data_IF_390696174538
#
_entry.id   IF_390696174538
#
_cell.length_a   1.000
_cell.length_b   1.000
_cell.length_c   1.000
_cell.angle_alpha   90.00
_cell.angle_beta   90.00
_cell.angle_gamma   90.00
#
_symmetry.space_group_name_H-M   'P 1'
#
loop_
_entity.id
_entity.type
_entity.pdbx_description
1 polymer ?
2 non-polymer ?
3 water ?
#
# COMPACT_ATOMS: atom_id res chain seq x y z
N UNK A 24 17.89 -4.81 -5.67
CA UNK A 24 17.43 -5.68 -4.55
C UNK A 24 16.31 -6.59 -5.03
N UNK A 25 16.10 -7.69 -4.30
CA UNK A 25 15.09 -8.70 -4.63
C UNK A 25 13.83 -8.57 -3.77
N UNK A 26 12.67 -8.78 -4.38
CA UNK A 26 11.41 -8.78 -3.63
C UNK A 26 11.37 -9.98 -2.68
N UNK A 27 10.80 -9.80 -1.47
CA UNK A 27 10.65 -10.92 -0.55
C UNK A 27 9.52 -11.86 -0.93
N UNK A 28 9.48 -12.99 -0.23
CA UNK A 28 8.47 -14.00 -0.46
C UNK A 28 7.09 -13.46 -0.14
N UNK A 29 6.09 -14.10 -0.73
CA UNK A 29 4.70 -13.80 -0.47
C UNK A 29 4.33 -14.09 0.99
N UNK A 30 3.22 -13.50 1.44
CA UNK A 30 2.71 -13.79 2.78
C UNK A 30 3.15 -12.82 3.85
N UNK A 31 3.63 -11.65 3.44
CA UNK A 31 4.14 -10.67 4.37
C UNK A 31 2.98 -10.06 5.16
N UNK A 32 3.10 -9.98 6.48
CA UNK A 32 2.04 -9.43 7.32
C UNK A 32 2.29 -7.95 7.61
N UNK A 33 1.40 -7.10 7.10
CA UNK A 33 1.34 -5.69 7.49
C UNK A 33 0.48 -5.60 8.73
N UNK A 34 1.10 -5.36 9.88
CA UNK A 34 0.38 -5.49 11.15
C UNK A 34 0.68 -4.39 12.19
N UNK A 35 0.62 -3.15 11.74
CA UNK A 35 0.71 -2.01 12.65
C UNK A 35 -0.62 -1.71 13.32
N UNK A 36 -1.69 -2.30 12.79
CA UNK A 36 -3.04 -1.96 13.23
C UNK A 36 -3.85 -3.20 13.58
N UNK A 37 -5.08 -2.98 14.03
CA UNK A 37 -6.01 -4.07 14.33
C UNK A 37 -6.73 -4.62 13.10
N UNK A 38 -6.36 -4.12 11.92
CA UNK A 38 -6.87 -4.61 10.63
C UNK A 38 -5.71 -5.04 9.73
N UNK A 39 -4.95 -6.07 10.14
CA UNK A 39 -3.75 -6.44 9.39
C UNK A 39 -4.04 -7.00 8.01
N UNK A 40 -3.09 -6.84 7.10
CA UNK A 40 -3.26 -7.21 5.70
C UNK A 40 -2.07 -8.04 5.22
N UNK A 41 -2.34 -9.06 4.41
CA UNK A 41 -1.29 -9.90 3.83
C UNK A 41 -0.86 -9.34 2.48
N UNK A 42 0.42 -8.98 2.38
CA UNK A 42 0.95 -8.40 1.15
C UNK A 42 1.83 -9.38 0.38
N UNK A 43 1.47 -9.59 -0.88
CA UNK A 43 2.19 -10.51 -1.77
C UNK A 43 2.93 -9.77 -2.87
N UNK A 44 4.26 -9.78 -2.82
CA UNK A 44 5.03 -9.12 -3.87
C UNK A 44 4.75 -9.73 -5.26
N UNK A 45 4.41 -11.02 -5.32
CA UNK A 45 4.15 -11.67 -6.61
C UNK A 45 2.97 -11.08 -7.38
N UNK A 46 2.02 -10.45 -6.67
CA UNK A 46 0.87 -9.80 -7.30
C UNK A 46 1.20 -8.40 -7.82
N UNK A 47 2.41 -7.95 -7.53
CA UNK A 47 2.85 -6.60 -7.88
C UNK A 47 4.20 -6.57 -8.63
N UNK A 48 4.61 -7.72 -9.17
CA UNK A 48 5.95 -7.86 -9.75
C UNK A 48 6.18 -7.08 -11.05
N UNK A 49 5.11 -6.61 -11.68
CA UNK A 49 5.26 -5.83 -12.91
C UNK A 49 5.46 -4.33 -12.65
N UNK A 50 5.42 -3.94 -11.38
CA UNK A 50 5.68 -2.56 -10.98
C UNK A 50 7.12 -2.42 -10.52
N UNK A 51 7.71 -1.26 -10.77
CA UNK A 51 9.06 -0.98 -10.28
C UNK A 51 9.05 -0.91 -8.76
N UNK A 52 10.13 -1.37 -8.13
CA UNK A 52 10.21 -1.33 -6.67
C UNK A 52 9.93 0.07 -6.14
N UNK A 53 10.51 1.07 -6.81
CA UNK A 53 10.38 2.47 -6.38
C UNK A 53 8.98 3.06 -6.54
N UNK A 54 8.06 2.33 -7.19
CA UNK A 54 6.66 2.77 -7.24
C UNK A 54 6.02 2.75 -5.85
N UNK A 55 6.59 1.95 -4.95
CA UNK A 55 6.11 1.87 -3.58
C UNK A 55 7.22 2.26 -2.62
N UNK A 56 8.37 1.62 -2.78
CA UNK A 56 9.56 1.93 -2.00
C UNK A 56 10.25 3.15 -2.60
N UNK A 57 9.62 4.31 -2.47
CA UNK A 57 10.16 5.55 -3.05
C UNK A 57 11.50 5.88 -2.39
N UNK A 58 12.45 6.46 -3.16
CA UNK A 58 13.71 6.86 -2.54
C UNK A 58 13.51 7.94 -1.48
N UNK A 59 14.46 8.03 -0.56
CA UNK A 59 14.45 9.08 0.46
C UNK A 59 15.84 9.69 0.54
N UNK A 60 15.89 11.02 0.43
CA UNK A 60 17.15 11.76 0.50
C UNK A 60 18.17 11.25 -0.52
N UNK A 61 17.68 10.83 -1.68
CA UNK A 61 18.53 10.35 -2.77
C UNK A 61 19.10 8.97 -2.58
N UNK A 62 18.55 8.22 -1.62
CA UNK A 62 19.01 6.87 -1.35
C UNK A 62 17.87 5.86 -1.45
N UNK A 63 18.23 4.64 -1.83
CA UNK A 63 17.28 3.54 -1.84
C UNK A 63 16.63 3.39 -0.46
N UNK A 64 15.34 3.09 -0.47
CA UNK A 64 14.56 3.05 0.75
C UNK A 64 13.66 1.84 0.77
N UNK A 65 14.10 0.79 1.46
CA UNK A 65 13.29 -0.41 1.62
C UNK A 65 12.76 -0.54 3.04
N UNK A 66 12.80 0.56 3.79
CA UNK A 66 12.40 0.53 5.20
C UNK A 66 10.89 0.37 5.37
N UNK A 67 10.49 -0.19 6.51
CA UNK A 67 9.08 -0.33 6.83
C UNK A 67 8.38 1.03 6.83
N UNK A 68 7.21 1.08 6.22
CA UNK A 68 6.54 2.37 5.96
C UNK A 68 6.24 3.18 7.21
N UNK A 69 5.86 2.50 8.29
CA UNK A 69 5.53 3.15 9.56
C UNK A 69 6.72 3.37 10.51
N UNK A 70 7.95 3.24 10.01
CA UNK A 70 9.14 3.56 10.80
C UNK A 70 8.97 4.94 11.43
N UNK A 71 9.35 5.07 12.70
CA UNK A 71 9.30 6.37 13.40
C UNK A 71 9.87 7.48 12.54
N UNK A 72 9.10 8.56 12.38
CA UNK A 72 9.52 9.67 11.54
C UNK A 72 8.99 9.62 10.11
N UNK A 73 8.56 8.44 9.69
CA UNK A 73 8.05 8.23 8.34
C UNK A 73 6.53 8.29 8.36
N UNK A 74 5.85 7.22 7.95
CA UNK A 74 4.38 7.21 7.96
C UNK A 74 3.89 6.60 9.28
N UNK A 75 4.18 7.33 10.36
CA UNK A 75 4.05 6.82 11.73
C UNK A 75 2.85 7.39 12.52
N UNK A 76 2.01 8.17 11.85
CA UNK A 76 0.84 8.75 12.48
C UNK A 76 -0.37 7.89 12.16
N UNK A 77 -1.01 7.38 13.22
CA UNK A 77 -2.10 6.42 13.06
C UNK A 77 -3.53 6.97 13.18
N UNK A 78 -3.64 8.25 13.52
CA UNK A 78 -4.92 8.95 13.45
C UNK A 78 -5.42 8.96 12.00
N UNK A 79 -6.57 8.33 11.78
CA UNK A 79 -7.19 8.21 10.45
C UNK A 79 -7.54 9.57 9.85
N UNK A 80 -7.78 10.54 10.72
CA UNK A 80 -8.14 11.91 10.33
C UNK A 80 -6.93 12.69 9.81
N UNK A 81 -5.72 12.25 10.17
CA UNK A 81 -4.50 12.94 9.77
C UNK A 81 -4.29 12.83 8.26
N UNK A 82 -4.08 13.98 7.62
CA UNK A 82 -3.85 14.00 6.18
C UNK A 82 -2.45 14.51 5.83
N UNK A 83 -1.54 14.52 6.81
CA UNK A 83 -0.15 14.91 6.58
C UNK A 83 0.61 13.81 5.87
N UNK A 84 1.83 14.13 5.45
CA UNK A 84 2.72 13.14 4.82
C UNK A 84 3.04 11.98 5.78
N UNK A 85 2.87 12.21 7.08
CA UNK A 85 3.17 11.19 8.08
C UNK A 85 2.03 10.22 8.34
N UNK A 86 0.89 10.47 7.72
CA UNK A 86 -0.28 9.62 7.91
C UNK A 86 -0.14 8.23 7.30
N UNK A 87 -0.15 7.21 8.15
CA UNK A 87 -0.12 5.83 7.68
C UNK A 87 -1.43 5.49 6.97
N UNK A 88 -2.55 5.98 7.50
CA UNK A 88 -3.83 5.69 6.86
C UNK A 88 -3.89 6.21 5.42
N UNK A 89 -3.35 7.41 5.20
CA UNK A 89 -3.41 8.08 3.90
C UNK A 89 -2.60 7.38 2.82
N UNK A 90 -1.39 6.92 3.16
CA UNK A 90 -0.52 6.31 2.14
C UNK A 90 -1.10 4.99 1.63
N UNK A 91 -2.03 4.42 2.39
CA UNK A 91 -2.67 3.17 2.02
C UNK A 91 -4.03 3.40 1.35
N UNK A 92 -4.81 4.31 1.93
CA UNK A 92 -6.23 4.41 1.61
C UNK A 92 -6.66 5.62 0.76
N UNK A 93 -5.79 6.61 0.55
CA UNK A 93 -6.25 7.79 -0.18
C UNK A 93 -6.66 7.40 -1.60
N UNK A 94 -7.82 7.90 -2.03
CA UNK A 94 -8.38 7.49 -3.32
C UNK A 94 -7.67 8.11 -4.51
N UNK A 95 -6.98 9.22 -4.28
CA UNK A 95 -6.25 9.93 -5.32
C UNK A 95 -4.79 10.12 -4.92
N UNK A 96 -3.91 9.93 -5.89
CA UNK A 96 -2.47 10.05 -5.66
C UNK A 96 -1.79 10.75 -6.83
N UNK A 97 -0.72 11.48 -6.54
CA UNK A 97 0.01 12.22 -7.57
C UNK A 97 1.46 11.74 -7.70
N UNK A 98 2.20 11.79 -6.60
CA UNK A 98 3.64 11.52 -6.62
C UNK A 98 3.95 10.05 -6.44
N UNK A 99 3.30 9.44 -5.46
CA UNK A 99 3.44 8.02 -5.17
C UNK A 99 2.03 7.44 -5.04
N UNK A 100 1.76 6.36 -5.78
CA UNK A 100 0.47 5.70 -5.67
C UNK A 100 0.21 5.19 -4.26
N UNK A 101 -1.07 5.16 -3.90
CA UNK A 101 -1.47 4.46 -2.69
C UNK A 101 -2.03 3.11 -3.10
N UNK A 102 -2.18 2.19 -2.14
CA UNK A 102 -2.79 0.90 -2.45
C UNK A 102 -4.14 1.13 -3.11
N UNK A 103 -4.93 2.00 -2.49
CA UNK A 103 -6.28 2.27 -2.95
C UNK A 103 -6.32 2.97 -4.29
N UNK A 104 -5.46 3.97 -4.50
CA UNK A 104 -5.55 4.71 -5.76
C UNK A 104 -5.22 3.81 -6.93
N UNK A 105 -4.25 2.91 -6.75
CA UNK A 105 -3.91 2.00 -7.82
C UNK A 105 -4.96 0.92 -8.00
N UNK A 106 -5.47 0.38 -6.89
CA UNK A 106 -6.50 -0.65 -6.99
C UNK A 106 -7.81 -0.10 -7.58
N UNK A 107 -8.13 1.17 -7.30
CA UNK A 107 -9.31 1.80 -7.92
C UNK A 107 -9.18 1.83 -9.44
N UNK A 108 -7.99 2.16 -9.91
CA UNK A 108 -7.70 2.12 -11.35
C UNK A 108 -7.77 0.69 -11.90
N UNK A 109 -7.17 -0.25 -11.18
CA UNK A 109 -7.10 -1.63 -11.66
C UNK A 109 -8.47 -2.29 -11.72
N UNK A 110 -9.35 -1.93 -10.79
CA UNK A 110 -10.67 -2.53 -10.70
C UNK A 110 -11.58 -1.96 -11.78
N UNK A 111 -11.36 -0.69 -12.11
CA UNK A 111 -12.17 0.01 -13.10
C UNK A 111 -13.62 0.01 -12.69
N UNK A 112 -14.47 -0.46 -13.60
CA UNK A 112 -15.91 -0.31 -13.43
C UNK A 112 -16.66 -1.56 -12.95
N UNK A 113 -16.03 -2.73 -13.04
CA UNK A 113 -16.73 -3.98 -12.71
C UNK A 113 -16.82 -4.30 -11.21
N UNK A 114 -18.00 -4.80 -10.83
CA UNK A 114 -18.38 -5.02 -9.44
C UNK A 114 -17.47 -5.98 -8.67
N UNK A 115 -17.04 -7.05 -9.33
CA UNK A 115 -16.23 -8.09 -8.69
C UNK A 115 -14.83 -7.59 -8.32
N UNK A 116 -14.17 -6.93 -9.27
CA UNK A 116 -12.84 -6.38 -9.01
C UNK A 116 -12.88 -5.29 -7.95
N UNK A 117 -13.95 -4.50 -7.95
CA UNK A 117 -14.17 -3.50 -6.89
C UNK A 117 -14.31 -4.18 -5.53
N UNK A 118 -15.08 -5.26 -5.49
CA UNK A 118 -15.26 -6.03 -4.27
C UNK A 118 -13.94 -6.62 -3.78
N UNK A 119 -13.17 -7.22 -4.68
CA UNK A 119 -11.91 -7.88 -4.33
C UNK A 119 -10.77 -6.94 -4.00
N UNK A 120 -10.70 -5.82 -4.72
CA UNK A 120 -9.52 -4.97 -4.65
C UNK A 120 -9.71 -3.66 -3.90
N UNK A 121 -10.95 -3.21 -3.76
CA UNK A 121 -11.17 -1.87 -3.19
C UNK A 121 -12.10 -1.83 -1.98
N UNK A 122 -12.79 -2.93 -1.71
CA UNK A 122 -13.77 -2.95 -0.62
C UNK A 122 -13.17 -2.89 0.78
N UNK A 123 -13.94 -2.34 1.72
CA UNK A 123 -13.46 -2.16 3.10
C UNK A 123 -13.50 -3.44 3.90
N UNK A 124 -14.33 -4.37 3.46
CA UNK A 124 -14.49 -5.66 4.11
C UNK A 124 -14.90 -6.63 3.01
N UNK A 125 -14.58 -7.91 3.17
CA UNK A 125 -14.86 -8.93 2.15
C UNK A 125 -14.02 -8.70 0.89
N UNK A 126 -12.95 -7.93 1.03
CA UNK A 126 -11.99 -7.74 -0.04
C UNK A 126 -10.75 -8.57 0.24
N UNK A 127 -9.86 -8.65 -0.75
CA UNK A 127 -8.61 -9.39 -0.55
C UNK A 127 -7.66 -8.69 0.42
N UNK A 128 -7.83 -7.37 0.59
CA UNK A 128 -7.07 -6.67 1.62
C UNK A 128 -7.65 -6.94 3.00
N UNK A 129 -8.95 -6.72 3.14
CA UNK A 129 -9.64 -6.92 4.41
C UNK A 129 -10.73 -8.00 4.24
N UNK A 130 -10.35 -9.29 4.32
CA UNK A 130 -11.38 -10.33 4.22
C UNK A 130 -12.39 -10.27 5.36
X LIG B 1 8.30 -4.31 -1.39
X LIG B 1 8.11 -5.01 1.98
X LIG B 1 11.60 -5.11 -1.38
X LIG B 1 8.35 -4.13 -4.80
X LIG B 1 5.26 -2.82 -1.34
X LIG B 1 9.59 -4.95 0.03
X LIG B 1 9.32 -5.19 1.36
X LIG B 1 10.53 -5.68 1.99
X LIG B 1 11.49 -5.70 1.06
X LIG B 1 10.93 -5.24 -0.19
X LIG B 1 12.96 -6.15 1.25
X LIG B 1 10.67 -6.10 3.46
X LIG B 1 10.94 -4.89 4.34
X LIG B 1 11.21 -5.38 5.75
X LIG B 1 12.19 -4.89 6.37
X LIG B 1 10.46 -6.27 6.23
X LIG B 1 9.69 -4.58 -2.82
X LIG B 1 11.03 -4.88 -2.60
X LIG B 1 11.70 -4.96 -3.87
X LIG B 1 10.79 -4.71 -4.82
X LIG B 1 9.52 -4.46 -4.17
X LIG B 1 13.21 -5.28 -4.05
X LIG B 1 10.99 -4.70 -6.35
X LIG B 1 11.40 -5.85 -6.94
X LIG B 1 7.04 -3.61 -2.81
X LIG B 1 7.26 -3.61 -4.17
X LIG B 1 6.13 -2.97 -4.82
X LIG B 1 5.27 -2.61 -3.86
X LIG B 1 5.84 -2.99 -2.58
X LIG B 1 6.02 -2.77 -6.34
X LIG B 1 3.91 -1.88 -4.03
X LIG B 1 2.94 -2.27 -4.91
X LIG B 1 6.93 -4.00 0.07
X LIG B 1 5.74 -3.31 -0.16
X LIG B 1 5.03 -3.20 1.08
X LIG B 1 5.89 -3.88 2.12
X LIG B 1 7.05 -4.34 1.41
X LIG B 1 3.68 -2.52 1.30
X LIG B 1 5.56 -4.00 3.62
X LIG B 1 6.15 -2.75 4.26
X LIG B 1 5.61 -2.58 5.64
X LIG B 1 6.04 -1.62 6.31
X LIG B 1 4.77 -3.42 6.10
X LIG C 1 6.76 7.30 2.05
X LIG C 1 5.76 10.13 0.49
X LIG C 1 4.17 5.59 0.56
X LIG C 1 8.10 4.35 3.16
X LIG C 1 8.93 9.05 4.03
X LIG C 1 5.29 7.75 0.73
X LIG C 1 5.00 9.02 0.31
X LIG C 1 3.74 9.01 -0.41
X LIG C 1 3.30 7.75 -0.40
X LIG C 1 4.26 6.94 0.32
X LIG C 1 2.00 7.16 -1.00
X LIG C 1 3.09 10.26 -1.06
X LIG C 1 2.58 11.26 -0.03
X LIG C 1 1.75 10.59 1.02
X LIG C 1 0.69 10.02 0.67
X LIG C 1 2.15 10.64 2.22
X LIG C 1 6.24 5.34 1.89
X LIG C 1 5.13 4.85 1.22
X LIG C 1 5.15 3.42 1.34
X LIG C 1 6.23 3.08 2.05
X LIG C 1 6.94 4.29 2.42
X LIG C 1 4.09 2.47 0.74
X LIG C 1 6.70 1.66 2.43
X LIG C 1 6.78 0.67 1.49
X LIG C 1 8.24 6.80 3.34
X LIG C 1 8.62 5.52 3.67
X LIG C 1 9.68 5.60 4.65
X LIG C 1 9.92 6.91 4.90
X LIG C 1 9.01 7.67 4.07
X LIG C 1 10.38 4.38 5.25
X LIG C 1 10.96 7.55 5.87
X LIG C 1 12.28 7.48 5.66
X LIG C 1 7.23 9.28 2.25
X LIG C 1 8.22 9.77 3.10
X LIG C 1 8.39 11.18 2.83
X LIG C 1 7.41 11.53 1.72
X LIG C 1 6.74 10.28 1.43
X LIG C 1 9.38 12.14 3.52
X LIG C 1 7.22 12.94 1.09
X LIG C 1 7.32 13.00 -0.43
X LIG C 1 8.30 12.03 -1.04
X LIG C 1 9.48 11.99 -0.60
X LIG C 1 7.90 11.30 -1.98
X LIG D 1 -2.16 -4.36 -4.95
X LIG D 1 -3.55 -7.22 -6.19
X LIG D 1 -2.78 -5.48 -1.74
X LIG D 1 -0.56 -1.64 -3.69
X LIG D 1 -1.83 -3.08 -8.11
X LIG D 1 -2.95 -6.06 -4.13
X LIG D 1 -3.54 -7.09 -4.83
X LIG D 1 -4.17 -8.00 -3.89
X LIG D 1 -3.96 -7.50 -2.67
X LIG D 1 -3.18 -6.29 -2.79
X LIG D 1 -4.42 -8.10 -1.33
X LIG D 1 -4.96 -9.27 -4.29
X LIG D 1 -3.99 -10.39 -4.67
X LIG D 1 -3.20 -10.81 -3.46
X LIG D 1 -3.82 -11.27 -2.46
X LIG D 1 -1.96 -10.68 -3.48
X LIG D 1 -1.73 -3.71 -3.07
X LIG D 1 -2.11 -4.29 -1.88
X LIG D 1 -1.67 -3.43 -0.80
X LIG D 1 -1.04 -2.38 -1.36
X LIG D 1 -1.07 -2.54 -2.80
X LIG D 1 -1.90 -3.71 0.71
X LIG D 1 -0.37 -1.19 -0.65
X LIG D 1 0.53 -1.45 0.32
X LIG D 1 -1.36 -2.67 -5.76
X LIG D 1 -0.74 -1.67 -5.04
X LIG D 1 -0.24 -0.67 -5.96
X LIG D 1 -0.59 -1.07 -7.20
X LIG D 1 -1.31 -2.33 -7.08
X LIG D 1 0.50 0.61 -5.51
X LIG D 1 -0.31 -0.35 -8.54
X LIG D 1 0.69 0.55 -8.66
X LIG D 1 -2.59 -5.04 -6.82
X LIG D 1 -2.42 -4.31 -8.01
X LIG D 1 -2.97 -5.05 -9.11
X LIG D 1 -3.51 -6.35 -8.52
X LIG D 1 -3.23 -6.25 -7.10
X LIG D 1 -2.99 -4.59 -10.59
X LIG D 1 -4.21 -7.51 -9.26
X LIG D 1 -3.19 -8.62 -9.49
X LIG D 1 -3.59 -9.93 -8.83
X LIG D 1 -2.72 -10.84 -8.74
X LIG D 1 -4.77 -10.07 -8.40
X LIG E 1 -7.71 -0.72 5.01
X LIG E 1 -5.61 -0.83 7.78
X LIG E 1 -10.11 0.70 6.91
X LIG E 1 -9.91 -0.75 2.33
X LIG E 1 -5.28 -1.98 3.03
X LIG E 1 -7.83 -0.21 6.96
X LIG E 1 -6.86 -0.31 7.94
X LIG E 1 -7.41 0.21 9.17
X LIG E 1 -8.65 0.63 8.92
X LIG E 1 -8.94 0.38 7.53
X LIG E 1 -9.63 1.28 9.92
X LIG E 1 -6.67 0.28 10.52
X LIG E 1 -6.11 1.69 10.70
X LIG E 1 -5.75 1.94 12.14
X LIG E 1 -4.74 2.65 12.36
X LIG E 1 -6.47 1.45 13.07
X LIG E 1 -9.67 -0.20 4.68
X LIG E 1 -10.41 0.54 5.59
X LIG E 1 -11.56 1.09 4.92
X LIG E 1 -11.51 0.68 3.64
X LIG E 1 -10.32 -0.13 3.48
X LIG E 1 -12.61 1.98 5.64
X LIG E 1 -12.47 1.02 2.48
X LIG E 1 -12.49 2.29 2.03
X LIG E 1 -7.63 -1.25 3.07
X LIG E 1 -8.65 -1.24 2.14
X LIG E 1 -8.16 -1.82 0.92
X LIG E 1 -6.88 -2.15 1.10
X LIG E 1 -6.52 -1.80 2.47
X LIG E 1 -9.02 -2.01 -0.34
X LIG E 1 -5.91 -2.78 0.07
X LIG E 1 -5.76 -2.16 -1.12
X LIG E 1 -5.79 -1.31 5.35
X LIG E 1 -4.95 -1.74 4.34
X LIG E 1 -3.62 -1.91 4.87
X LIG E 1 -3.71 -1.55 6.33
X LIG E 1 -5.09 -1.19 6.56
X LIG E 1 -2.36 -2.35 4.10
X LIG E 1 -2.59 -1.55 7.38
X LIG E 1 -2.42 -2.97 7.91
X LIG E 1 -1.61 -2.92 9.19
X LIG E 1 -2.11 -3.38 10.24
X LIG E 1 -0.47 -2.39 9.14
#
# INVERSE_FOLDING_TARGET
MRKSLFAVMVLALVAAFALPVIAAEAPADGLKMENTKMPVIFNHSSHSSYQCADCHHPVDGKENLAKCATAGCHDVFDKKDKSVHSYYKIIHDRKATTVATCMSCHLEAAGSDKDLKKELTGCKKSKCHP
HEC FE CHA CHB CHC CHD NA C1A C2A C3A C4A CMA CAA CBA CGA O1A O2A NB C1B C2B C3B C4B CMB CAB CBB NC C1C C2C C3C C4C CMC CAC CBC ND C1D C2D C3D C4D CMD CAD CBD CGD O1D O2D
HEC FE CHA CHB CHC CHD NA C1A C2A C3A C4A CMA CAA CBA CGA O1A O2A NB C1B C2B C3B C4B CMB CAB CBB NC C1C C2C C3C C4C CMC CAC CBC ND C1D C2D C3D C4D CMD CAD CBD CGD O1D O2D
HEC FE CHA CHB CHC CHD NA C1A C2A C3A C4A CMA CAA CBA CGA O1A O2A NB C1B C2B C3B C4B CMB CAB CBB NC C1C C2C C3C C4C CMC CAC CBC ND C1D C2D C3D C4D CMD CAD CBD CGD O1D O2D
HEC FE CHA CHB CHC CHD NA C1A C2A C3A C4A CMA CAA CBA CGA O1A O2A NB C1B C2B C3B C4B CMB CAB CBB NC C1C C2C C3C C4C CMC CAC CBC ND C1D C2D C3D C4D CMD CAD CBD CGD O1D O2D
#
